data_IF_915753297168
#
_entry.id   IF_915753297168
#
_cell.length_a   1.000
_cell.length_b   1.000
_cell.length_c   1.000
_cell.angle_alpha   90.00
_cell.angle_beta   90.00
_cell.angle_gamma   90.00
#
_symmetry.space_group_name_H-M   'P 1'
#
loop_
_entity.id
_entity.type
_entity.pdbx_description
1 polymer ?
#
# COMPACT_ATOMS: atom_id res chain seq x y z
N UNK A 1 14.92 18.26 13.01
CA UNK A 1 15.75 17.63 11.97
C UNK A 1 14.96 16.40 11.79
N UNK A 2 14.78 16.17 10.76
CA UNK A 2 14.56 14.70 10.04
C UNK A 2 16.14 13.60 10.01
N UNK A 3 16.04 12.49 10.04
CA UNK A 3 17.04 11.48 9.97
C UNK A 3 17.25 11.44 8.55
N UNK A 4 16.72 11.89 7.44
CA UNK A 4 16.76 12.16 6.24
C UNK A 4 18.36 13.51 6.07
N UNK A 5 17.46 14.58 6.35
CA UNK A 5 18.48 15.93 7.03
C UNK A 5 19.53 15.53 7.71
N UNK A 6 19.98 14.66 8.66
CA UNK A 6 20.98 14.55 9.80
C UNK A 6 21.95 13.65 8.94
N UNK A 7 21.53 12.86 8.54
CA UNK A 7 22.04 11.39 7.62
C UNK A 7 23.13 12.76 5.90
N UNK A 8 21.92 13.37 5.41
CA UNK A 8 22.84 14.60 4.54
C UNK A 8 23.85 15.40 4.77
N UNK A 9 24.14 15.51 6.18
CA UNK A 9 25.21 16.25 7.17
C UNK A 9 26.10 15.37 7.64
N UNK A 10 26.01 13.91 7.63
CA UNK A 10 26.87 12.96 8.25
C UNK A 10 28.28 12.83 7.30
N UNK A 11 29.24 12.77 7.97
CA UNK A 11 30.49 12.67 7.19
C UNK A 11 31.38 11.55 7.69
N UNK A 12 30.84 10.67 8.98
CA UNK A 12 31.81 9.87 9.22
C UNK A 12 30.42 8.73 9.46
N UNK A 13 31.00 7.34 9.51
CA UNK A 13 29.72 6.13 10.08
C UNK A 13 29.99 6.34 11.23
N UNK A 14 30.57 7.11 12.61
CA UNK A 14 29.36 7.31 13.80
C UNK A 14 28.85 8.73 13.89
N UNK A 15 28.84 9.92 12.84
CA UNK A 15 27.32 10.56 12.96
C UNK A 15 26.33 9.59 12.18
N UNK A 16 26.27 8.34 11.43
CA UNK A 16 25.57 8.27 10.98
C UNK A 16 24.71 6.99 12.43
N UNK A 17 25.46 6.44 13.04
CA UNK A 17 25.64 5.46 14.04
C UNK A 17 24.54 6.73 14.97
N UNK A 18 25.17 7.98 15.43
CA UNK A 18 24.55 9.09 16.01
C UNK A 18 23.07 9.76 15.79
N UNK A 19 23.15 9.90 14.33
CA UNK A 19 21.75 10.06 13.43
C UNK A 19 20.65 8.75 13.95
N UNK A 20 20.88 7.69 13.33
CA UNK A 20 19.90 6.90 13.77
C UNK A 20 19.98 6.05 15.07
N UNK A 21 20.23 6.68 16.40
CA UNK A 21 20.17 6.44 17.68
C UNK A 21 18.90 7.74 17.52
N UNK A 22 19.52 8.84 17.46
CA UNK A 22 18.73 10.16 18.06
C UNK A 22 17.22 9.53 16.96
N UNK A 23 17.00 9.53 16.30
CA UNK A 23 15.81 9.31 15.61
C UNK A 23 15.09 8.38 15.77
N UNK A 24 15.38 6.94 15.76
CA UNK A 24 14.93 6.31 16.53
C UNK A 24 14.62 6.47 18.24
N UNK A 25 14.93 6.98 19.11
CA UNK A 25 15.01 7.39 20.72
C UNK A 25 15.63 6.11 21.72
N UNK A 26 17.11 5.50 20.86
CA UNK A 26 17.28 3.96 21.75
C UNK A 26 17.57 4.75 22.55
N UNK A 27 17.76 3.96 23.97
CA UNK A 27 18.15 4.15 25.03
C UNK A 27 18.97 2.90 26.01
N UNK A 28 20.13 2.99 26.38
CA UNK A 28 20.78 1.89 26.89
C UNK A 28 22.07 1.51 25.67
N UNK A 29 21.94 1.85 25.00
CA UNK A 29 22.65 1.69 23.50
C UNK A 29 24.80 1.72 24.07
N UNK A 30 24.98 0.42 23.56
CA UNK A 30 26.21 0.05 23.80
C UNK A 30 27.02 -0.39 22.47
N UNK A 31 28.38 0.62 22.12
CA UNK A 31 28.66 0.24 20.69
C UNK A 31 29.97 0.09 21.17
N UNK A 32 30.60 -1.12 20.32
CA UNK A 32 31.77 -2.01 20.39
C UNK A 32 31.74 -2.10 19.06
N UNK A 33 32.03 -3.83 18.90
CA UNK A 33 32.42 -4.71 18.23
C UNK A 33 30.96 -4.84 17.08
N UNK A 34 29.73 -4.72 17.53
CA UNK A 34 28.95 -4.11 16.90
C UNK A 34 28.63 -2.62 17.13
N UNK A 35 28.12 -2.17 15.99
CA UNK A 35 28.42 -0.65 15.96
C UNK A 35 27.17 -0.35 17.11
N UNK A 36 26.18 -0.77 16.82
CA UNK A 36 24.82 -0.33 18.02
C UNK A 36 24.13 -1.71 18.27
N UNK A 37 24.21 -1.63 19.70
CA UNK A 37 23.46 -2.59 20.46
C UNK A 37 22.62 -1.85 21.42
N UNK A 38 21.60 -2.79 21.93
CA UNK A 38 20.41 -2.91 22.81
C UNK A 38 20.41 -4.55 22.91
N UNK A 39 19.20 -4.54 24.04
CA UNK A 39 18.67 -5.92 23.95
C UNK A 39 18.11 -6.35 23.01
N UNK A 40 17.36 -5.66 22.30
CA UNK A 40 16.19 -6.00 21.52
C UNK A 40 16.20 -6.10 19.87
N UNK A 41 17.57 -5.00 19.85
CA UNK A 41 17.74 -4.80 18.40
C UNK A 41 19.27 -4.60 18.03
N UNK A 42 19.78 -5.25 17.39
CA UNK A 42 21.62 -4.68 16.84
C UNK A 42 21.10 -3.87 15.44
N UNK A 43 22.64 -3.18 15.59
CA UNK A 43 22.60 -2.31 13.90
C UNK A 43 24.32 -2.74 13.86
N UNK A 44 24.20 -2.64 12.32
CA UNK A 44 25.76 -2.71 11.77
C UNK A 44 25.57 -1.22 10.76
N UNK A 45 26.51 -0.77 10.30
CA UNK A 45 26.59 1.27 9.93
C UNK A 45 27.57 1.09 8.95
N UNK A 46 27.05 1.94 8.21
CA UNK A 46 28.28 2.17 7.15
C UNK A 46 28.00 3.41 6.91
N UNK A 47 29.09 4.26 6.85
CA UNK A 47 29.02 5.60 6.26
C UNK A 47 29.01 5.96 4.79
N UNK A 48 29.01 5.22 3.62
CA UNK A 48 28.80 5.16 2.86
C UNK A 48 27.67 4.16 1.99
N UNK A 49 27.29 4.24 1.39
CA UNK A 49 25.66 3.03 0.43
C UNK A 49 26.47 2.02 0.28
N UNK A 50 26.23 1.15 0.73
CA UNK A 50 26.47 -0.26 0.98
C UNK A 50 25.11 -1.14 1.37
N UNK A 51 25.73 -2.45 -0.33
CA UNK A 51 24.18 -3.44 -0.62
C UNK A 51 23.84 -3.98 1.29
N UNK A 52 22.92 -3.95 1.73
CA UNK A 52 22.12 -4.65 2.75
C UNK A 52 22.69 -5.84 3.02
N UNK A 53 23.21 -6.68 2.19
CA UNK A 53 23.80 -8.17 2.18
C UNK A 53 24.79 -8.49 2.98
N UNK A 54 26.01 -7.09 2.20
CA UNK A 54 27.32 -7.18 2.93
C UNK A 54 27.23 -6.79 4.51
N UNK A 55 26.16 -5.40 4.46
CA UNK A 55 26.53 -5.56 6.42
C UNK A 55 25.79 -6.46 6.93
N UNK A 56 24.50 -7.26 6.36
CA UNK A 56 23.97 -8.01 7.22
C UNK A 56 25.11 -9.56 7.24
N UNK A 57 26.19 -9.87 6.61
CA UNK A 57 27.10 -10.54 6.25
C UNK A 57 27.61 -10.36 7.53
N UNK A 58 28.38 -8.94 7.78
CA UNK A 58 29.16 -8.28 8.74
C UNK A 58 28.35 -9.03 10.11
N UNK A 59 27.24 -8.16 10.49
CA UNK A 59 26.27 -8.43 11.68
C UNK A 59 25.89 -9.64 12.16
N UNK A 60 26.14 -10.94 11.21
CA UNK A 60 25.42 -11.67 11.62
C UNK A 60 27.13 -13.00 12.29
N UNK A 61 28.08 -11.99 11.65
CA UNK A 61 29.33 -13.11 11.92
C UNK A 61 29.52 -12.68 13.41
N UNK A 62 29.02 -11.37 14.11
CA UNK A 62 28.95 -11.03 15.29
C UNK A 62 27.69 -11.69 16.33
N UNK A 63 26.71 -11.55 15.48
CA UNK A 63 25.71 -12.91 15.94
C UNK A 63 26.22 -13.85 16.45
N UNK A 64 26.42 -15.28 15.04
CA UNK A 64 26.94 -16.15 15.62
C UNK A 64 28.31 -16.36 16.43
N UNK A 65 29.37 -15.39 16.37
CA UNK A 65 29.99 -15.01 17.61
C UNK A 65 29.28 -15.37 19.20
N UNK A 66 29.01 -14.65 19.63
CA UNK A 66 27.79 -14.01 20.94
C UNK A 66 27.34 -15.62 21.04
N UNK A 67 26.85 -16.56 20.37
CA UNK A 67 25.40 -17.33 20.24
C UNK A 67 26.60 -18.61 20.85
N UNK A 68 27.79 -18.52 19.92
CA UNK A 68 28.37 -19.47 20.31
C UNK A 68 29.55 -19.14 21.49
N UNK A 69 29.32 -18.08 22.46
CA UNK A 69 29.96 -18.00 23.64
C UNK A 69 28.73 -17.81 24.99
N UNK A 70 27.27 -18.50 24.28
CA UNK A 70 26.00 -18.90 25.05
C UNK A 70 25.66 -17.22 25.17
N UNK A 71 26.24 -16.14 24.96
CA UNK A 71 25.86 -14.68 24.81
C UNK A 71 24.04 -14.77 24.54
N UNK A 72 23.30 -13.27 24.71
CA UNK A 72 22.34 -13.37 24.37
C UNK A 72 22.66 -12.64 22.97
N UNK A 73 21.75 -12.82 22.25
CA UNK A 73 21.17 -12.66 20.84
C UNK A 73 19.86 -11.48 20.95
N UNK A 74 20.02 -10.65 19.91
CA UNK A 74 18.63 -9.80 19.93
C UNK A 74 17.48 -10.57 19.42
N UNK A 75 16.36 -9.85 19.24
CA UNK A 75 14.99 -10.32 18.57
C UNK A 75 15.51 -9.97 17.15
N UNK A 76 15.91 -8.87 17.26
CA UNK A 76 16.15 -7.78 16.00
C UNK A 76 17.28 -7.66 15.08
N UNK A 77 17.35 -7.38 13.79
CA UNK A 77 19.18 -7.33 13.28
C UNK A 77 18.61 -5.95 12.08
N UNK A 78 19.29 -4.75 12.25
CA UNK A 78 19.46 -4.06 11.49
C UNK A 78 20.78 -3.62 10.70
N UNK A 79 20.69 -2.64 9.44
CA UNK A 79 21.47 -2.37 8.74
C UNK A 79 21.27 -1.43 8.11
N UNK A 80 22.26 -0.30 8.35
CA UNK A 80 22.18 0.94 8.19
C UNK A 80 23.41 1.95 7.32
N UNK A 81 22.68 2.56 6.30
CA UNK A 81 23.93 3.77 5.53
C UNK A 81 23.39 5.08 5.72
N UNK A 82 23.46 6.32 4.65
CA UNK A 82 23.58 7.30 4.34
C UNK A 82 22.06 7.31 3.80
N UNK A 83 21.88 6.40 3.33
CA UNK A 83 20.67 6.17 2.18
C UNK A 83 19.15 5.43 2.14
N UNK A 84 19.73 4.18 2.86
CA UNK A 84 18.76 3.31 3.92
C UNK A 84 19.14 2.43 4.74
N UNK A 85 17.93 1.84 5.28
CA UNK A 85 17.62 0.74 6.37
C UNK A 85 17.28 -0.20 6.31
N UNK A 86 17.99 -1.68 6.11
CA UNK A 86 17.40 -2.86 6.12
C UNK A 86 16.81 -3.74 7.58
N UNK A 87 15.66 -3.83 8.20
CA UNK A 87 15.17 -4.67 8.94
C UNK A 87 14.87 -6.09 8.90
N UNK A 88 14.96 -6.91 9.81
CA UNK A 88 14.80 -8.29 9.89
C UNK A 88 14.82 -9.05 11.30
N UNK A 89 14.02 -9.77 11.70
CA UNK A 89 14.02 -10.60 12.74
C UNK A 89 14.94 -11.45 12.63
N UNK A 90 15.78 -11.71 13.66
CA UNK A 90 17.28 -12.73 13.78
C UNK A 90 16.62 -13.88 13.99
N UNK A 91 15.05 -14.46 14.08
CA UNK A 91 14.52 -16.06 13.94
C UNK A 91 15.11 -16.35 12.52
N UNK A 92 14.98 -15.69 11.20
CA UNK A 92 15.02 -15.96 9.78
C UNK A 92 16.62 -16.22 9.37
N UNK A 93 17.34 -15.57 10.27
CA UNK A 93 19.13 -16.06 10.55
C UNK A 93 19.50 -17.15 10.88
N UNK A 94 19.01 -17.56 11.93
CA UNK A 94 19.02 -18.54 12.83
C UNK A 94 19.42 -20.29 12.42
N UNK A 95 18.56 -20.10 10.71
CA UNK A 95 19.33 -21.78 10.24
C UNK A 95 20.81 -21.40 9.93
N UNK A 96 20.95 -20.45 9.28
CA UNK A 96 22.30 -20.15 8.32
C UNK A 96 22.98 -19.86 9.38
N UNK A 97 23.30 -19.73 10.85
CA UNK A 97 24.11 -19.77 12.03
C UNK A 97 24.68 -20.78 12.28
N UNK A 98 23.86 -22.04 12.21
CA UNK A 98 24.43 -23.33 12.45
C UNK A 98 24.70 -24.45 11.32
N UNK A 99 24.48 -23.59 10.05
CA UNK A 99 25.03 -24.36 8.92
C UNK A 99 27.03 -24.12 8.65
N UNK A 100 27.01 -25.75 8.75
CA UNK A 100 28.25 -26.05 8.38
C UNK A 100 28.75 -25.69 7.25
N UNK A 101 28.07 -25.53 5.92
CA UNK A 101 28.75 -25.11 4.56
C UNK A 101 28.58 -23.71 4.57
N UNK A 102 28.23 -22.86 5.43
CA UNK A 102 29.07 -21.57 5.64
C UNK A 102 29.87 -21.43 6.12
N UNK A 103 31.01 -20.61 5.05
CA UNK A 103 32.29 -20.08 5.87
C UNK A 103 32.53 -18.97 6.92
N UNK A 104 32.35 -18.95 7.63
CA UNK A 104 32.09 -17.62 8.59
C UNK A 104 33.49 -17.24 8.61
N UNK A 105 33.78 -15.43 8.60
CA UNK A 105 35.43 -15.23 8.84
C UNK A 105 35.35 -15.46 10.55
N UNK A 106 36.41 -14.82 10.32
CA UNK A 106 37.33 -14.48 11.88
C UNK A 106 37.10 -13.47 12.76
N UNK A 107 36.26 -12.71 11.84
CA UNK A 107 36.06 -10.84 12.31
C UNK A 107 34.81 -10.44 11.40
N UNK A 108 34.25 -9.84 12.04
CA UNK A 108 32.95 -8.86 10.99
C UNK A 108 33.28 -8.02 10.05
N UNK A 109 34.19 -7.36 10.48
CA UNK A 109 35.00 -6.72 9.33
C UNK A 109 35.52 -7.17 8.32
N UNK A 110 35.95 -8.77 8.04
CA UNK A 110 36.28 -9.46 6.84
C UNK A 110 35.18 -9.90 6.05
N UNK A 111 34.18 -9.59 6.38
CA UNK A 111 32.66 -10.49 5.93
C UNK A 111 32.73 -9.34 4.50
N UNK A 112 32.48 -10.49 3.64
CA UNK A 112 33.35 -10.62 1.93
C UNK A 112 32.00 -10.77 1.27
N UNK A 113 32.20 -10.44 -0.26
CA UNK A 113 31.22 -10.83 -1.35
C UNK A 113 30.67 -12.44 -1.20
N UNK A 114 31.56 -12.96 -1.12
CA UNK A 114 31.45 -14.56 -0.61
C UNK A 114 30.86 -15.28 0.28
N UNK A 115 30.85 -14.48 1.48
CA UNK A 115 30.04 -14.50 2.46
C UNK A 115 28.53 -14.18 2.01
N UNK A 116 28.42 -12.98 1.68
CA UNK A 116 27.07 -12.40 1.70
C UNK A 116 25.98 -13.20 -0.01
N UNK A 117 26.68 -13.75 -0.58
CA UNK A 117 26.47 -14.58 -1.57
C UNK A 117 25.86 -15.78 -0.57
N UNK A 118 26.62 -16.57 0.13
CA UNK A 118 25.97 -17.24 0.49
C UNK A 118 24.76 -17.35 1.70
N UNK A 119 24.87 -16.11 2.15
CA UNK A 119 23.41 -15.62 3.17
C UNK A 119 22.59 -15.22 2.52
N UNK A 120 22.76 -14.76 0.79
CA UNK A 120 21.86 -14.05 0.43
C UNK A 120 20.55 -15.09 0.12
N UNK A 121 20.16 -16.49 -0.33
CA UNK A 121 19.41 -16.82 -0.73
C UNK A 121 17.71 -17.48 0.70
N UNK A 122 18.42 -17.48 1.88
CA UNK A 122 18.16 -17.21 2.79
C UNK A 122 17.41 -15.98 3.12
N UNK A 123 18.14 -14.36 3.40
CA UNK A 123 18.13 -13.28 4.12
C UNK A 123 17.76 -12.25 2.78
N UNK A 124 17.55 -12.98 1.89
CA UNK A 124 16.78 -11.73 0.31
C UNK A 124 15.31 -11.44 0.71
N UNK A 125 14.86 -12.37 1.14
CA UNK A 125 13.33 -12.78 1.72
C UNK A 125 12.74 -12.30 2.62
N UNK A 126 14.16 -12.24 3.55
CA UNK A 126 13.25 -11.60 5.13
C UNK A 126 13.67 -10.66 5.67
N UNK A 127 14.81 -9.49 5.30
CA UNK A 127 14.45 -8.15 5.23
C UNK A 127 13.73 -7.10 4.74
N UNK A 128 13.08 -6.06 5.47
CA UNK A 128 12.38 -5.11 4.51
C UNK A 128 13.29 -3.76 4.52
N UNK A 129 13.42 -3.43 3.43
CA UNK A 129 14.35 -2.34 2.97
C UNK A 129 13.72 -1.01 2.93
N UNK A 130 13.95 -0.11 3.70
CA UNK A 130 13.55 1.21 3.22
C UNK A 130 14.54 2.10 2.84
N UNK A 131 14.39 2.78 1.99
CA UNK A 131 15.04 3.77 1.54
C UNK A 131 14.80 5.11 2.48
N UNK A 132 15.12 6.13 3.08
CA UNK A 132 15.36 6.77 4.10
C UNK A 132 14.53 8.04 3.08
N UNK A 133 14.94 8.28 2.21
CA UNK A 133 14.47 9.45 1.52
C UNK A 133 12.93 8.66 1.03
N UNK A 134 11.82 9.32 1.20
CA UNK A 134 10.74 8.69 1.61
C UNK A 134 10.27 7.76 2.30
N UNK A 135 11.04 6.64 2.84
CA UNK A 135 10.39 6.00 3.99
C UNK A 135 10.95 6.26 4.94
N UNK A 136 11.55 7.46 5.51
CA UNK A 136 12.24 7.66 7.32
C UNK A 136 11.26 7.37 8.15
N UNK A 137 9.38 7.87 7.79
CA UNK A 137 8.57 7.34 8.95
C UNK A 137 8.51 6.09 9.47
N UNK A 138 7.68 5.11 8.36
CA UNK A 138 7.86 3.68 8.26
C UNK A 138 8.57 3.09 8.94
N UNK A 139 9.91 3.59 8.53
CA UNK A 139 11.00 2.89 9.33
C UNK A 139 11.78 3.09 10.61
N UNK A 140 11.11 4.53 10.75
CA UNK A 140 11.08 4.88 12.01
C UNK A 140 10.04 4.17 12.96
N UNK A 141 9.01 3.98 12.81
CA UNK A 141 7.60 3.47 12.87
C UNK A 141 8.09 1.96 13.62
N UNK A 142 8.20 1.10 12.03
CA UNK A 142 8.89 -0.49 12.19
C UNK A 142 9.88 -0.38 13.47
N UNK A 143 10.72 0.09 13.55
CA UNK A 143 11.82 -0.02 14.45
C UNK A 143 12.10 0.21 15.61
N UNK A 144 10.46 1.33 15.86
CA UNK A 144 9.96 0.85 17.36
C UNK A 144 9.45 0.23 17.66
N UNK A 145 8.54 -0.13 17.00
CA UNK A 145 7.67 -1.25 17.07
C UNK A 145 8.22 -2.67 17.07
N UNK A 146 9.00 -2.88 16.50
CA UNK A 146 10.32 -4.17 16.77
C UNK A 146 10.88 -4.19 18.22
N UNK A 147 11.25 -3.14 18.94
CA UNK A 147 11.62 -2.76 20.22
C UNK A 147 11.01 -2.66 21.46
N UNK A 148 9.78 -2.01 21.32
CA UNK A 148 8.57 -2.01 21.88
C UNK A 148 7.59 -2.99 22.27
N UNK A 149 6.86 -3.71 21.04
CA UNK A 149 5.87 -5.08 20.67
C UNK A 149 6.84 -6.17 20.84
N UNK A 150 8.33 -6.72 20.57
CA UNK A 150 8.75 -7.97 20.03
C UNK A 150 8.43 -8.12 18.60
N UNK A 151 8.21 -7.73 17.52
CA UNK A 151 7.82 -7.61 16.44
C UNK A 151 7.22 -6.71 15.17
N UNK A 152 8.05 -6.94 14.06
CA UNK A 152 7.78 -5.93 13.41
C UNK A 152 6.41 -5.95 13.05
N UNK A 153 5.87 -4.32 12.80
CA UNK A 153 4.57 -4.18 12.14
C UNK A 153 4.46 -3.26 10.97
N UNK A 154 3.66 -4.15 10.54
CA UNK A 154 3.17 -3.72 9.19
C UNK A 154 2.59 -2.43 9.18
N UNK A 155 2.95 -1.11 8.06
CA UNK A 155 1.64 0.44 8.29
C UNK A 155 0.90 -0.09 7.43
N UNK A 156 -0.33 0.26 8.05
CA UNK A 156 -1.52 -0.30 7.73
C UNK A 156 -2.17 0.82 6.45
N UNK A 157 -2.63 0.61 5.73
CA UNK A 157 -3.44 1.66 3.98
C UNK A 157 -4.40 1.75 4.53
N UNK A 158 -4.51 3.39 5.09
CA UNK A 158 -5.94 4.42 5.45
C UNK A 158 -5.94 5.66 4.87
N UNK A 159 -7.17 6.72 5.00
CA UNK A 159 -7.20 7.41 3.62
C UNK A 159 -5.99 8.16 3.73
N UNK A 160 -5.74 8.70 5.07
CA UNK A 160 -4.67 9.83 5.03
C UNK A 160 -3.43 9.20 4.21
N UNK A 161 -2.99 8.00 4.22
CA UNK A 161 -1.70 8.10 3.73
C UNK A 161 -2.13 7.06 1.61
N UNK A 162 -3.42 7.08 1.55
CA UNK A 162 -3.55 6.30 0.18
C UNK A 162 -2.87 6.68 -0.87
N UNK A 163 -3.07 8.24 -0.71
CA UNK A 163 -2.11 8.90 -1.90
C UNK A 163 -0.70 8.27 -2.03
N UNK A 164 -0.23 8.53 -1.07
CA UNK A 164 1.51 8.41 -0.63
C UNK A 164 1.84 6.83 -1.26
N UNK A 165 1.40 5.68 -0.57
CA UNK A 165 1.25 4.20 -0.99
C UNK A 165 0.96 4.26 -2.19
N UNK A 166 0.21 4.67 -2.75
CA UNK A 166 -0.17 4.87 -4.11
C UNK A 166 1.04 4.95 -4.95
N UNK A 167 1.93 6.42 -5.12
CA UNK A 167 3.01 6.59 -5.67
C UNK A 167 4.38 5.76 -5.23
N UNK A 168 4.11 5.35 -4.05
CA UNK A 168 5.18 4.29 -3.62
C UNK A 168 4.50 3.00 -4.64
N UNK A 169 3.96 2.34 -4.55
CA UNK A 169 3.09 1.30 -5.51
C UNK A 169 3.45 1.28 -6.71
N UNK A 170 3.33 2.76 -7.50
CA UNK A 170 3.51 2.39 -8.86
C UNK A 170 4.87 2.78 -9.24
N UNK A 171 6.20 3.46 -8.11
CA UNK A 171 7.44 3.48 -8.19
C UNK A 171 7.96 1.91 -7.68
N UNK A 172 7.21 1.07 -7.17
CA UNK A 172 7.86 -0.62 -6.71
C UNK A 172 7.46 -1.04 -7.20
N UNK A 173 6.10 -1.15 -8.12
CA UNK A 173 5.06 -2.43 -8.56
C UNK A 173 4.72 -1.76 -9.87
N UNK A 174 4.16 -0.98 -10.21
CA UNK A 174 3.68 -0.43 -11.24
C UNK A 174 4.43 -0.11 -12.04
N UNK A 175 5.83 0.34 -12.61
CA UNK A 175 6.81 0.17 -13.21
C UNK A 175 6.62 -1.04 -13.52
N UNK A 176 6.79 -2.25 -13.14
CA UNK A 176 7.31 -3.39 -13.65
C UNK A 176 6.16 -4.12 -14.57
N UNK A 177 4.53 -3.65 -14.42
CA UNK A 177 3.85 -4.14 -15.49
C UNK A 177 3.47 -3.59 -16.63
N UNK A 178 4.02 -2.42 -16.76
CA UNK A 178 4.24 -2.04 -18.27
C UNK A 178 2.26 -1.54 -19.08
N UNK A 179 2.16 -1.46 -18.35
CA UNK A 179 0.62 -0.57 -18.74
C UNK A 179 0.85 0.53 -19.65
N UNK A 180 -0.32 0.57 -20.69
CA UNK A 180 -0.03 1.19 -21.71
C UNK A 180 -0.73 2.95 -21.31
N UNK A 181 -1.76 2.95 -20.23
CA UNK A 181 -2.33 4.06 -19.53
C UNK A 181 -2.07 3.76 -18.30
N UNK A 182 -1.68 4.78 -17.91
CA UNK A 182 -1.11 5.66 -16.82
C UNK A 182 -2.55 5.45 -15.45
N UNK A 183 -3.82 5.37 -15.75
CA UNK A 183 -4.94 5.25 -15.16
C UNK A 183 -5.46 3.91 -14.79
N UNK A 184 -4.87 3.16 -15.75
CA UNK A 184 -4.86 1.80 -15.53
C UNK A 184 -4.01 1.27 -13.88
N UNK A 185 -3.08 1.86 -13.55
CA UNK A 185 -2.36 1.63 -12.26
C UNK A 185 -3.05 2.43 -10.80
N UNK A 186 -4.11 3.17 -10.83
CA UNK A 186 -5.49 3.23 -10.04
C UNK A 186 -6.07 1.67 -9.56
N UNK A 187 -6.55 1.27 -10.83
CA UNK A 187 -7.51 0.14 -11.03
C UNK A 187 -6.86 -1.15 -10.45
N UNK A 188 -5.35 -1.45 -10.96
CA UNK A 188 -4.64 -2.59 -10.41
C UNK A 188 -4.33 -2.28 -9.09
N UNK A 189 -3.79 -1.11 -8.75
CA UNK A 189 -3.70 -0.98 -6.90
C UNK A 189 -5.06 -0.99 -6.25
N UNK A 190 -6.23 -1.09 -6.59
CA UNK A 190 -7.11 -1.21 -5.85
C UNK A 190 -7.42 -2.82 -5.68
N UNK A 191 -7.24 -3.51 -6.90
CA UNK A 191 -6.78 -5.07 -6.58
C UNK A 191 -6.18 -5.69 -6.10
N UNK A 192 -4.99 -5.30 -5.32
CA UNK A 192 -3.41 -5.33 -4.69
C UNK A 192 -4.20 -5.15 -3.29
N UNK A 193 -4.15 -4.37 -3.20
CA UNK A 193 -5.10 -4.30 -1.58
C UNK A 193 -6.00 -4.29 -1.01
N UNK A 194 -6.59 -4.77 -1.73
CA UNK A 194 -7.90 -5.28 -1.62
C UNK A 194 -7.93 -7.09 -1.72
N UNK A 195 -6.51 -7.65 -1.59
CA UNK A 195 -6.29 -9.10 -1.77
C UNK A 195 -5.66 -9.02 -0.33
N UNK A 196 -5.27 -10.23 0.26
CA UNK A 196 -4.70 -10.67 1.51
C UNK A 196 -3.80 -11.73 1.32
N UNK A 197 -3.58 -11.97 0.02
CA UNK A 197 -2.33 -12.85 -0.76
C UNK A 197 -3.23 -14.33 -1.39
N UNK A 198 -4.30 -14.62 -0.58
CA UNK A 198 -4.90 -15.91 -1.13
C UNK A 198 -6.49 -15.92 -1.63
N UNK A 199 -7.00 -14.67 -1.03
CA UNK A 199 -8.11 -14.26 -1.26
C UNK A 199 -8.62 -12.93 -1.66
N UNK A 200 -9.64 -12.73 -2.46
CA UNK A 200 -10.33 -11.16 -2.82
C UNK A 200 -10.80 -10.83 -1.57
N UNK A 201 -10.29 -9.64 -0.70
CA UNK A 201 -11.49 -9.28 0.65
C UNK A 201 -12.38 -8.07 0.21
N UNK A 202 -12.69 -8.40 -1.91
CA UNK A 202 -13.80 -7.34 -1.69
C UNK A 202 -13.59 -8.20 -3.63
N UNK A 203 -14.74 -7.72 -3.53
CA UNK A 203 -15.02 -8.92 -4.99
C UNK A 203 -15.84 -8.19 -5.62
N UNK A 204 -15.58 -8.45 -7.25
CA UNK A 204 -16.07 -7.70 -8.31
C UNK A 204 -15.32 -5.90 -8.59
N UNK A 205 -14.68 -5.72 -8.04
CA UNK A 205 -13.67 -4.83 -8.81
C UNK A 205 -13.09 -4.71 -10.03
N UNK A 206 -12.69 -3.88 -10.91
CA UNK A 206 -13.12 -3.95 -12.75
C UNK A 206 -11.40 -4.38 -12.48
N UNK A 207 -10.40 -4.45 -11.95
CA UNK A 207 -9.28 -5.45 -12.22
C UNK A 207 -9.60 -6.47 -10.91
N UNK A 208 -8.74 -7.41 -10.99
CA UNK A 208 -8.20 -8.98 -10.12
C UNK A 208 -7.05 -9.07 -10.20
N UNK A 209 -6.76 -9.45 -8.65
CA UNK A 209 -5.27 -10.15 -8.71
C UNK A 209 -5.24 -11.60 -8.12
N UNK A 210 -4.80 -12.63 -9.07
CA UNK A 210 -4.47 -13.79 -9.61
C UNK A 210 -3.09 -14.22 -8.77
N UNK A 211 -2.73 -15.35 -8.39
CA UNK A 211 -1.63 -16.11 -8.06
C UNK A 211 -1.13 -17.20 -8.77
N UNK A 212 -0.34 -17.31 -9.52
CA UNK A 212 0.13 -18.79 -10.40
C UNK A 212 1.48 -19.16 -9.48
N UNK A 213 1.34 -20.05 -8.60
CA UNK A 213 1.96 -20.08 -7.32
C UNK A 213 2.25 -18.73 -6.29
N UNK A 214 3.53 -18.09 -6.53
CA UNK A 214 3.75 -17.02 -5.68
C UNK A 214 3.66 -16.02 -6.16
N UNK A 215 3.55 -16.36 -7.83
CA UNK A 215 3.80 -15.21 -8.47
C UNK A 215 2.17 -14.33 -8.35
N UNK A 216 2.38 -12.71 -8.86
CA UNK A 216 1.01 -12.15 -8.31
C UNK A 216 0.92 -11.68 -10.44
N UNK A 217 -0.29 -12.09 -10.46
CA UNK A 217 -0.92 -11.87 -12.06
C UNK A 217 -2.13 -10.95 -11.94
N UNK A 218 -1.94 -10.17 -12.54
CA UNK A 218 -3.07 -8.44 -12.71
C UNK A 218 -3.91 -8.74 -13.74
N UNK A 219 -4.57 -8.27 -13.77
CA UNK A 219 -5.96 -9.08 -15.17
C UNK A 219 -7.27 -7.49 -14.68
N UNK A 220 -7.21 -7.05 -16.03
CA UNK A 220 -8.33 -6.27 -16.29
C UNK A 220 -8.74 -6.08 -17.60
N UNK A 221 -9.93 -7.00 -17.33
CA UNK A 221 -10.97 -7.10 -18.47
C UNK A 221 -10.20 -8.55 -19.53
N UNK A 222 -9.65 -8.50 -20.40
CA UNK A 222 -9.23 -9.42 -20.99
C UNK A 222 -7.67 -9.10 -21.30
N UNK A 223 -6.72 -8.23 -20.49
CA UNK A 223 -5.67 -7.99 -20.55
C UNK A 223 -5.17 -8.58 -19.18
N UNK A 224 -4.11 -9.05 -19.19
CA UNK A 224 -3.15 -9.70 -18.12
C UNK A 224 -1.70 -9.02 -17.78
N UNK A 225 -1.39 -8.83 -17.06
CA UNK A 225 -0.09 -7.94 -16.09
C UNK A 225 0.56 -8.52 -15.37
N UNK A 226 2.00 -9.24 -15.64
CA UNK A 226 2.82 -9.77 -15.17
C UNK A 226 4.10 -8.87 -14.55
N UNK A 227 4.77 -9.07 -13.30
CA UNK A 227 5.77 -8.20 -12.88
C UNK A 227 7.28 -8.79 -13.55
N UNK A 228 7.84 -7.97 -14.14
CA UNK A 228 9.50 -7.77 -14.65
C UNK A 228 10.16 -8.23 -13.65
N UNK A 229 10.01 -7.29 -12.70
CA UNK A 229 10.33 -8.39 -11.50
C UNK A 229 9.97 -8.18 -9.97
N UNK A 230 9.79 -9.04 -9.29
CA UNK A 230 9.10 -9.30 -8.11
C UNK A 230 9.58 -8.60 -6.59
N UNK A 231 11.03 -8.28 -6.56
CA UNK A 231 11.70 -7.84 -5.85
C UNK A 231 10.93 -6.38 -5.22
N UNK A 232 10.70 -6.11 -5.97
CA UNK A 232 9.75 -4.17 -5.53
C UNK A 232 8.13 -5.16 -4.53
N UNK A 233 7.59 -5.97 -4.95
CA UNK A 233 6.84 -6.17 -4.78
C UNK A 233 6.49 -7.07 -3.71
N UNK A 234 7.64 -7.65 -3.44
CA UNK A 234 8.10 -8.53 -1.99
C UNK A 234 8.25 -7.38 -0.71
N UNK A 235 8.87 -6.31 -1.35
CA UNK A 235 9.42 -5.51 -0.15
C UNK A 235 8.15 -4.59 0.15
N UNK A 236 7.87 -4.28 -0.72
CA UNK A 236 6.25 -3.15 -0.39
C UNK A 236 5.40 -3.91 -0.04
N UNK A 237 5.00 -5.06 -0.21
CA UNK A 237 3.99 -6.07 0.93
C UNK A 237 4.74 -6.31 2.26
N UNK A 238 6.12 -6.16 2.70
CA UNK A 238 6.64 -6.39 3.69
C UNK A 238 6.55 -5.10 4.61
N UNK A 239 6.46 -3.45 3.95
CA UNK A 239 6.43 -2.67 4.49
C UNK A 239 4.83 -2.30 4.80
N UNK A 240 3.97 -2.86 3.87
CA UNK A 240 2.72 -2.24 4.22
C UNK A 240 1.56 -3.63 4.59
N UNK A 241 0.57 -3.43 5.58
CA UNK A 241 -0.49 -4.10 5.40
C UNK A 241 -1.27 -4.59 4.61
N UNK A 242 -1.78 -5.68 4.22
CA UNK A 242 -2.89 -5.59 3.09
C UNK A 242 -4.38 -7.10 3.71
N UNK A 243 -5.44 -6.87 3.62
CA UNK A 243 -6.21 -6.18 3.11
C UNK A 243 -5.78 -4.62 3.93
N UNK A 244 -6.19 -3.64 3.44
CA UNK A 244 -6.63 -2.63 4.72
C UNK A 244 -7.97 -2.95 5.14
N UNK A 245 -8.35 -2.57 6.42
CA UNK A 245 -9.16 -2.88 7.94
C UNK A 245 -10.10 -2.33 6.76
N UNK A 246 -11.64 -3.86 7.60
CA UNK A 246 -12.46 -3.40 6.59
C UNK A 246 -13.40 -2.15 6.87
N UNK A 247 -13.36 -0.90 7.76
CA UNK A 247 -13.70 0.28 7.75
C UNK A 247 -13.42 1.14 6.51
N UNK A 248 -12.38 0.75 6.38
CA UNK A 248 -11.65 1.67 5.53
C UNK A 248 -12.14 1.55 3.81
N UNK A 249 -12.15 0.12 3.26
CA UNK A 249 -12.40 -0.24 1.99
C UNK A 249 -13.12 0.47 1.16
N UNK A 250 -14.62 0.68 1.43
CA UNK A 250 -15.12 1.83 0.75
C UNK A 250 -14.52 2.72 0.84
N UNK A 251 -14.61 3.23 1.36
CA UNK A 251 -13.95 4.99 1.22
C UNK A 251 -12.64 5.04 0.61
N UNK A 252 -11.82 4.24 0.50
CA UNK A 252 -10.76 3.90 -0.02
C UNK A 252 -11.14 4.05 -1.83
N UNK A 253 -12.07 3.17 -2.14
CA UNK A 253 -12.79 3.13 -3.42
C UNK A 253 -13.13 4.26 -4.10
N UNK A 254 -13.75 4.95 -2.62
CA UNK A 254 -14.16 6.41 -2.91
C UNK A 254 -13.21 7.09 -3.53
N UNK A 255 -12.45 6.95 -3.23
CA UNK A 255 -10.81 8.01 -3.29
C UNK A 255 -10.22 7.53 -4.76
N UNK A 256 -10.79 6.97 -5.58
CA UNK A 256 -9.70 6.27 -6.90
C UNK A 256 -9.29 7.04 -7.43
N UNK A 257 -10.45 8.10 -7.97
CA UNK A 257 -10.00 9.35 -8.94
C UNK A 257 -8.92 10.17 -8.29
N UNK A 258 -8.76 10.98 -7.04
CA UNK A 258 -7.80 10.96 -6.56
C UNK A 258 -6.62 10.67 -6.92
N UNK A 259 -6.57 9.34 -7.21
CA UNK A 259 -5.18 8.82 -7.49
C UNK A 259 -4.50 8.88 -9.11
N UNK A 260 -5.78 9.21 -9.81
CA UNK A 260 -5.81 9.67 -11.30
C UNK A 260 -4.34 10.55 -11.92
N UNK A 261 -4.28 10.51 -12.87
CA UNK A 261 -3.21 11.66 -13.48
C UNK A 261 -3.71 12.85 -13.38
N UNK A 262 -3.00 14.07 -13.05
CA UNK A 262 -3.50 15.53 -13.32
C UNK A 262 -5.16 15.77 -14.19
N UNK A 263 -4.39 15.22 -15.54
CA UNK A 263 -5.38 15.54 -16.70
C UNK A 263 -6.62 14.88 -16.86
N UNK A 264 -6.58 13.69 -16.51
CA UNK A 264 -7.26 12.48 -16.23
C UNK A 264 -8.62 13.22 -14.49
N UNK A 265 -8.14 13.64 -14.05
CA UNK A 265 -8.71 14.33 -12.62
C UNK A 265 -9.28 15.33 -13.55
N UNK A 266 -9.16 16.20 -13.91
CA UNK A 266 -9.45 17.41 -14.41
C UNK A 266 -10.81 16.96 -15.20
N UNK A 267 -10.45 15.96 -16.11
CA UNK A 267 -11.57 15.81 -17.15
C UNK A 267 -12.55 14.99 -16.59
N UNK A 268 -12.61 13.82 -15.19
CA UNK A 268 -13.38 13.01 -14.87
C UNK A 268 -14.26 13.93 -13.61
N UNK A 269 -13.57 14.86 -12.98
CA UNK A 269 -14.03 15.88 -12.18
C UNK A 269 -14.19 15.12 -10.89
N UNK A 270 -13.02 14.42 -10.20
CA UNK A 270 -12.46 13.60 -9.22
C UNK A 270 -13.25 14.59 -7.74
N UNK A 271 -14.63 14.90 -7.87
CA UNK A 271 -15.24 15.57 -6.28
C UNK A 271 -15.75 14.11 -5.56
N UNK A 272 -15.41 14.01 -4.43
CA UNK A 272 -16.51 13.66 -3.22
C UNK A 272 -17.13 14.24 -2.49
N UNK A 273 -18.32 13.38 -2.67
CA UNK A 273 -19.34 14.60 -1.83
C UNK A 273 -19.12 13.69 -0.58
N UNK A 274 -19.25 14.67 0.79
CA UNK A 274 -19.15 13.62 1.98
C UNK A 274 -19.84 13.81 2.28
N UNK A 275 -20.01 12.46 3.58
CA UNK A 275 -21.72 12.07 4.49
C UNK A 275 -22.42 13.39 4.72
N UNK A 276 -21.66 14.30 5.60
CA UNK A 276 -22.35 15.32 6.00
C UNK A 276 -22.96 16.19 4.80
N UNK A 277 -22.45 16.39 3.67
CA UNK A 277 -23.01 17.31 2.76
C UNK A 277 -24.43 16.26 2.04
N UNK A 278 -23.99 14.87 2.15
CA UNK A 278 -25.56 14.32 2.01
C UNK A 278 -26.70 14.27 2.75
N UNK A 279 -26.60 14.58 4.34
CA UNK A 279 -27.14 14.39 5.00
C UNK A 279 -28.20 16.07 4.85
N UNK A 280 -27.80 17.04 4.55
CA UNK A 280 -28.02 18.53 3.99
C UNK A 280 -29.09 18.42 3.22
N UNK A 281 -28.46 17.28 1.95
CA UNK A 281 -29.29 17.28 0.81
C UNK A 281 -30.56 16.33 0.70
N UNK A 282 -30.09 15.41 2.08
CA UNK A 282 -31.69 14.98 2.27
C UNK A 282 -32.33 15.43 3.32
N UNK A 283 -32.16 16.08 4.35
CA UNK A 283 -32.77 17.78 4.89
C UNK A 283 -33.41 18.63 4.26
N UNK A 284 -33.05 19.13 3.06
CA UNK A 284 -33.70 19.68 2.25
C UNK A 284 -34.80 19.14 1.05
N UNK A 285 -34.69 18.03 0.58
CA UNK A 285 -35.58 17.20 0.15
C UNK A 285 -36.65 16.84 0.82
N UNK A 286 -36.44 16.21 2.08
CA UNK A 286 -37.45 15.76 3.36
C UNK A 286 -38.52 17.29 3.72
N UNK A 287 -37.87 18.28 3.67
CA UNK A 287 -38.50 19.24 4.07
C UNK A 287 -39.29 20.05 2.86
N UNK A 288 -38.75 19.87 1.63
CA UNK A 288 -39.79 20.03 0.07
C UNK A 288 -40.44 19.74 0.04
N UNK A 289 -40.15 18.28 -0.09
CA UNK A 289 -41.23 16.96 -0.98
C UNK A 289 -41.85 15.93 0.39
N UNK A 290 -41.57 16.33 1.60
CA UNK A 290 -42.06 15.56 2.46
C UNK A 290 -41.62 14.48 3.15
N UNK A 291 -41.91 13.40 4.40
CA UNK A 291 -41.41 12.47 4.67
C UNK A 291 -41.48 11.33 3.89
N UNK A 292 -42.49 11.39 2.87
CA UNK A 292 -42.50 10.11 2.24
C UNK A 292 -42.27 10.16 0.69
N UNK A 293 -41.71 11.27 0.28
CA UNK A 293 -40.81 11.82 -1.27
C UNK A 293 -39.88 10.35 -1.41
N UNK A 294 -39.39 9.67 -0.59
CA UNK A 294 -38.67 8.37 -1.15
C UNK A 294 -39.26 6.95 -1.87
N UNK A 295 -40.83 7.47 -1.34
CA UNK A 295 -41.68 6.51 -1.96
C UNK A 295 -42.55 6.88 -3.20
N UNK A 296 -42.72 8.16 -3.42
CA UNK A 296 -43.33 8.68 -4.51
C UNK A 296 -42.85 8.97 -5.75
N UNK A 297 -41.55 9.55 -5.48
CA UNK A 297 -40.72 9.82 -6.37
C UNK A 297 -39.35 8.62 -7.22
N UNK A 298 -39.42 8.87 -8.69
CA UNK A 298 -38.07 8.60 -8.55
C UNK A 298 -36.85 9.06 -8.70
N UNK A 299 -35.65 8.72 -8.68
CA UNK A 299 -34.78 9.20 -8.41
C UNK A 299 -33.50 9.18 -8.86
N UNK A 300 -33.10 9.77 -9.72
CA UNK A 300 -32.12 9.30 -10.66
C UNK A 300 -31.15 10.38 -10.46
N UNK A 301 -29.75 9.95 -10.20
CA UNK A 301 -28.47 10.52 -9.66
C UNK A 301 -27.67 10.10 -11.67
N UNK A 302 -27.32 11.07 -12.13
CA UNK A 302 -26.56 11.07 -13.31
C UNK A 302 -25.69 11.21 -13.50
N UNK A 303 -25.11 11.46 -12.26
CA UNK A 303 -23.61 11.19 -12.18
C UNK A 303 -23.04 10.60 -10.59
N UNK A 304 -23.44 9.60 -10.38
CA UNK A 304 -23.44 9.11 -9.33
C UNK A 304 -22.05 9.08 -8.96
N UNK A 305 -20.83 8.82 -9.56
CA UNK A 305 -19.59 8.32 -9.61
C UNK A 305 -19.97 6.56 -8.48
N UNK A 306 -18.99 6.42 -7.46
CA UNK A 306 -19.59 4.93 -6.55
C UNK A 306 -20.64 5.00 -5.42
N UNK A 307 -21.89 6.18 -6.05
CA UNK A 307 -22.83 6.37 -5.23
C UNK A 307 -23.05 6.74 -4.00
N UNK A 308 -22.21 7.43 -3.32
CA UNK A 308 -22.46 8.36 -1.82
C UNK A 308 -23.31 9.13 -1.57
N UNK A 309 -23.76 9.76 -2.59
CA UNK A 309 -25.03 10.66 -2.55
C UNK A 309 -26.18 9.40 -2.16
N UNK A 310 -26.39 8.40 -2.69
CA UNK A 310 -27.51 7.52 -2.86
C UNK A 310 -27.52 6.37 -1.58
N UNK A 311 -26.39 7.09 -0.65
CA UNK A 311 -25.56 5.65 0.57
C UNK A 311 -26.76 5.41 1.59
N UNK A 312 -27.70 6.53 1.10
CA UNK A 312 -28.67 6.74 2.71
C UNK A 312 -29.90 6.75 2.12
N UNK A 313 -30.33 6.28 1.02
CA UNK A 313 -31.49 6.39 0.66
C UNK A 313 -32.34 4.98 1.41
N UNK A 314 -33.20 5.00 1.57
CA UNK A 314 -34.43 3.95 2.74
C UNK A 314 -35.02 3.00 1.21
N UNK A 315 -35.65 3.56 0.07
CA UNK A 315 -36.33 2.80 -0.79
C UNK A 315 -35.48 2.74 -2.03
N UNK A 316 -34.14 1.89 -1.97
CA UNK A 316 -33.38 2.09 -3.16
C UNK A 316 -34.06 1.27 -4.43
N UNK A 317 -35.15 0.60 -4.51
CA UNK A 317 -35.92 0.22 -5.92
C UNK A 317 -36.58 1.30 -6.93
N UNK A 318 -36.38 2.74 -6.31
CA UNK A 318 -36.86 4.30 -6.86
C UNK A 318 -35.82 4.75 -7.25
N UNK A 319 -34.24 4.20 -7.05
CA UNK A 319 -32.85 4.85 -7.63
C UNK A 319 -32.70 3.99 -8.35
N UNK A 320 -32.59 5.44 -9.96
CA UNK A 320 -31.52 5.32 -10.62
C UNK A 320 -29.83 5.52 -10.31
N UNK A 321 -29.31 5.04 -10.64
CA UNK A 321 -27.64 5.87 -10.66
C UNK A 321 -26.54 5.58 -11.85
N UNK A 322 -26.46 6.53 -12.61
CA UNK A 322 -25.98 6.44 -13.59
C UNK A 322 -24.36 7.35 -13.63
N UNK A 323 -23.62 6.74 -14.39
CA UNK A 323 -22.35 7.81 -14.56
C UNK A 323 -21.55 6.95 -15.60
N UNK A 324 -20.77 8.02 -16.09
CA UNK A 324 -19.66 7.94 -17.47
C UNK A 324 -18.86 6.78 -17.73
N UNK A 325 -18.38 6.22 -16.78
CA UNK A 325 -17.16 5.58 -16.26
C UNK A 325 -18.15 3.86 -15.67
N UNK A 326 -17.15 2.83 -16.91
CA UNK A 326 -17.76 1.30 -15.98
C UNK A 326 -17.00 0.99 -15.35
N UNK A 327 -16.00 1.36 -14.47
CA UNK A 327 -15.60 1.43 -13.73
C UNK A 327 -16.38 1.36 -12.61
N UNK A 328 -16.90 2.52 -12.62
CA UNK A 328 -17.87 3.06 -11.20
C UNK A 328 -18.90 2.44 -10.78
N UNK A 329 -19.70 1.75 -12.40
CA UNK A 329 -20.63 0.84 -12.72
C UNK A 329 -20.44 -0.31 -11.98
N UNK A 330 -19.26 -0.74 -12.20
CA UNK A 330 -18.89 -2.10 -11.54
C UNK A 330 -18.63 -1.70 -9.96
N UNK A 331 -18.12 -0.62 -9.77
CA UNK A 331 -17.90 -0.61 -8.13
C UNK A 331 -19.20 -0.54 -7.62
N UNK A 332 -20.34 0.79 -8.18
CA UNK A 332 -21.72 0.19 -7.51
C UNK A 332 -22.23 -0.78 -7.55
N UNK A 333 -22.23 -1.52 -8.14
CA UNK A 333 -22.64 -2.96 -8.43
C UNK A 333 -21.96 -3.80 -7.41
N UNK A 334 -20.70 -3.63 -6.79
CA UNK A 334 -20.54 -4.35 -6.23
C UNK A 334 -20.71 -4.21 -4.58
N UNK A 335 -21.30 -2.65 -4.15
CA UNK A 335 -21.87 -2.77 -3.46
C UNK A 335 -23.00 -2.90 -2.56
N UNK A 336 -23.57 -4.15 -1.58
CA UNK A 336 -24.30 -4.45 -1.25
C UNK A 336 -25.60 -2.90 -0.45
N UNK A 337 -24.92 -2.33 -0.16
CA UNK A 337 -25.62 -0.88 -0.23
C UNK A 337 -26.77 -0.27 -1.10
N UNK A 338 -26.30 -1.01 -2.34
CA UNK A 338 -26.87 -0.45 -3.51
C UNK A 338 -27.86 -1.39 -4.23
N UNK A 339 -28.23 -3.10 -3.37
CA UNK A 339 -28.86 -3.89 -3.84
C UNK A 339 -30.45 -3.14 -3.86
N UNK A 340 -30.85 -3.25 -4.92
CA UNK A 340 -31.66 -2.76 -5.69
C UNK A 340 -32.08 -1.38 -6.61
N UNK A 341 -31.32 -0.72 -6.53
CA UNK A 341 -31.11 0.10 -7.54
C UNK A 341 -30.77 -0.32 -8.30
N UNK A 342 -31.37 0.33 -9.36
CA UNK A 342 -30.80 0.58 -11.09
C UNK A 342 -29.43 0.97 -11.22
N UNK A 343 -29.08 0.44 -11.96
CA UNK A 343 -27.28 1.00 -11.67
C UNK A 343 -26.76 0.41 -13.31
N UNK A 344 -26.65 2.05 -14.03
CA UNK A 344 -26.25 1.19 -15.79
C UNK A 344 -24.92 2.64 -15.50
N UNK A 345 -24.23 2.01 -16.68
CA UNK A 345 -23.20 3.19 -17.89
C UNK A 345 -24.15 4.14 -18.67
N UNK A 346 -23.94 5.51 -18.76
CA UNK A 346 -24.66 6.47 -18.93
C UNK A 346 -23.90 7.66 -19.48
N UNK A 347 -24.09 8.03 -20.65
CA UNK A 347 -23.86 9.34 -20.95
C UNK A 347 -24.73 10.77 -20.60
N UNK A 348 -25.23 11.40 -19.33
CA UNK A 348 -26.10 11.89 -19.45
C UNK A 348 -26.13 13.46 -20.75
N UNK A 349 -25.07 13.62 -21.52
CA UNK A 349 -25.14 14.64 -22.37
C UNK A 349 -25.38 14.10 -23.83
N UNK A 350 -24.95 12.71 -24.22
CA UNK A 350 -25.00 12.29 -25.15
C UNK A 350 -26.04 10.95 -25.87
N UNK A 351 -26.05 10.55 -24.58
CA UNK A 351 -26.66 9.09 -25.12
C UNK A 351 -28.10 9.39 -25.29
N UNK A 352 -28.79 9.54 -24.91
CA UNK A 352 -30.84 9.32 -25.08
C UNK A 352 -31.06 10.72 -24.49
N UNK A 353 -30.51 11.96 -24.94
CA UNK A 353 -30.87 12.91 -24.62
C UNK A 353 -30.96 14.57 -26.06
N UNK A 354 -32.44 15.10 -26.49
CA UNK A 354 -32.27 15.30 -27.55
C UNK A 354 -31.92 17.10 -27.10
N UNK A 355 -31.40 18.06 -28.18
CA UNK A 355 -30.99 19.12 -28.11
C UNK A 355 -32.07 19.96 -26.91
N UNK A 356 -32.96 19.53 -27.10
CA UNK A 356 -34.33 20.05 -25.57
C UNK A 356 -34.23 19.88 -24.90
N UNK A 357 -33.47 18.42 -24.00
CA UNK A 357 -33.03 17.49 -23.12
C UNK A 357 -34.36 16.27 -23.09
N UNK A 358 -35.07 15.98 -24.14
CA UNK A 358 -35.92 15.14 -23.99
C UNK A 358 -35.57 13.78 -23.84
N UNK A 359 -36.19 13.04 -23.69
CA UNK A 359 -35.35 10.96 -23.54
C UNK A 359 -35.52 10.85 -24.83
N UNK A 360 -34.80 10.28 -25.88
CA UNK A 360 -35.01 9.65 -27.03
C UNK A 360 -34.34 8.57 -26.94
N UNK A 361 -35.47 7.32 -26.63
CA UNK A 361 -34.43 5.60 -26.77
C UNK A 361 -33.99 5.35 -27.75
N UNK A 362 -34.42 6.14 -29.09
CA UNK A 362 -33.86 5.91 -30.52
C UNK A 362 -32.79 6.05 -30.88
N UNK A 363 -32.02 6.81 -29.48
CA UNK A 363 -30.61 6.97 -29.84
C UNK A 363 -29.29 5.70 -29.07
N UNK A 364 -29.05 5.94 -27.76
CA UNK A 364 -28.32 4.50 -27.62
C UNK A 364 -29.27 3.62 -26.62
N UNK A 365 -30.48 3.79 -26.21
CA UNK A 365 -31.25 2.96 -25.30
C UNK A 365 -31.09 2.35 -24.08
N UNK A 366 -30.12 3.30 -23.65
CA UNK A 366 -29.20 2.67 -22.70
C UNK A 366 -29.93 3.54 -21.37
N UNK A 367 -31.03 4.38 -21.29
CA UNK A 367 -31.97 4.80 -20.22
C UNK A 367 -32.96 3.17 -20.35
N UNK A 368 -32.88 2.93 -18.85
CA UNK A 368 -34.14 1.71 -18.43
C UNK A 368 -35.08 2.26 -18.52
N UNK A 369 -35.76 1.62 -18.81
CA UNK A 369 -37.57 1.60 -18.41
C UNK A 369 -38.03 1.94 -17.42
N UNK A 370 -38.62 3.04 -16.76
CA UNK A 370 -38.73 3.11 -15.27
C UNK A 370 -40.04 2.62 -14.99
#
# INVERSE_FOLDING_TARGET
MSLLEELGRARTEEDVKDAYIKALGLKGVFKGLVDIQTPEIWFEAKESPCPPLLMFAQLLTYVRAARKRGEAIPGFLCVIDREKAALMATEHALPLLDDKAIVWPKSGSAADKALAAQIAPTIETHFILYQIDGYEAEFIKAAKDAVSEGRIIRTPITPNNLRQVFDKWVAMIGVELGVKREADYAVLFFADIMHDGRNEAMRNLPARLLFSGDKPVFIIGADQYELASERGYRNFWNIYHRPPEQKHRHYLLERRDSLLPMDDQKFKGAFYTPLHIVDKAYDQLNATLGADWQQKYIVWDMCAGVGNLEAKHSNLRNVFMSTLDAEDVTIMRSNPAFAGAEIFQYDYLNDDVTDFGEIDYQLSGKVPMA
#
